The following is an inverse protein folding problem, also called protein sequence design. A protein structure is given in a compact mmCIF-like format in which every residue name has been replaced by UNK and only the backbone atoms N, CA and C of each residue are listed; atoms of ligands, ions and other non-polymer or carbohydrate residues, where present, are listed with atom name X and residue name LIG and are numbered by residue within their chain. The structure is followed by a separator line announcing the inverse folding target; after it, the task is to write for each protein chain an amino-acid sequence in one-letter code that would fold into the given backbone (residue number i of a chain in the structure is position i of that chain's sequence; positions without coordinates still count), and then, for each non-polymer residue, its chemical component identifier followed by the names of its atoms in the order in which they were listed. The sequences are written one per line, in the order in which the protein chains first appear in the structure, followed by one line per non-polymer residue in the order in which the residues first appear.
data_IF_967785012734
#
_entry.id   IF_967785012734
#
_cell.length_a   1.000
_cell.length_b   1.000
_cell.length_c   1.000
_cell.angle_alpha   90.00
_cell.angle_beta   90.00
_cell.angle_gamma   90.00
#
_symmetry.space_group_name_H-M   'P 1'
#
loop_
_entity.id
_entity.type
_entity.pdbx_description
1 polymer ?
#
# COMPACT_ATOMS: atom_id res chain seq x y z
N UNK A 1 -10.65 31.86 -32.90
CA UNK A 1 -9.25 31.97 -31.53
C UNK A 1 -10.37 31.71 -30.79
N UNK A 2 -9.48 30.75 -29.88
CA UNK A 2 -10.16 30.55 -28.49
C UNK A 2 -9.18 29.67 -28.16
N UNK A 3 -8.52 29.23 -28.08
CA UNK A 3 -7.72 28.26 -27.40
C UNK A 3 -7.86 28.82 -26.17
N UNK A 4 -8.56 27.74 -24.71
CA UNK A 4 -8.76 28.12 -23.54
C UNK A 4 -7.27 27.41 -23.04
N UNK A 5 -6.47 27.65 -22.60
CA UNK A 5 -5.67 27.54 -22.05
C UNK A 5 -5.84 28.09 -20.99
N UNK A 6 -6.38 26.36 -20.27
CA UNK A 6 -6.45 26.44 -18.79
C UNK A 6 -5.21 26.21 -18.40
N UNK A 7 -4.80 27.50 -17.35
CA UNK A 7 -3.30 28.15 -16.95
C UNK A 7 -3.56 26.72 -15.70
N UNK A 8 -3.06 25.51 -15.70
CA UNK A 8 -3.42 24.68 -14.63
C UNK A 8 -2.83 25.19 -13.22
N UNK A 9 -3.14 25.97 -12.52
CA UNK A 9 -2.85 26.11 -11.22
C UNK A 9 -2.75 24.44 -10.83
N UNK A 10 -1.62 24.72 -10.99
CA UNK A 10 -0.90 23.64 -10.31
C UNK A 10 -0.48 22.95 -9.01
N UNK A 11 -1.37 22.03 -8.72
CA UNK A 11 -1.20 21.46 -7.50
C UNK A 11 -2.74 21.85 -6.53
N UNK A 12 -3.65 21.69 -6.50
CA UNK A 12 -4.74 22.15 -5.43
C UNK A 12 -4.18 22.36 -3.93
N UNK A 13 -3.77 21.27 -3.59
CA UNK A 13 -2.74 20.56 -2.31
C UNK A 13 -2.27 19.23 -1.98
N UNK A 14 -0.91 19.82 -1.46
CA UNK A 14 -0.22 18.71 -1.02
C UNK A 14 0.01 18.28 0.35
N UNK A 15 -0.45 17.25 0.55
CA UNK A 15 -0.52 16.48 1.80
C UNK A 15 0.65 15.30 2.30
N UNK A 16 1.21 15.11 3.07
CA UNK A 16 2.34 14.17 3.65
C UNK A 16 2.21 13.98 4.50
N UNK A 17 2.11 12.60 5.30
CA UNK A 17 2.38 12.17 6.55
C UNK A 17 3.57 11.32 6.60
N UNK A 18 4.78 11.56 7.27
CA UNK A 18 5.70 10.57 7.54
C UNK A 18 5.89 9.63 8.65
N UNK A 19 4.17 9.51 9.63
CA UNK A 19 3.93 8.10 10.63
C UNK A 19 3.75 7.67 9.95
N UNK A 20 3.03 7.45 8.51
CA UNK A 20 1.68 6.45 8.00
C UNK A 20 3.39 5.52 7.22
N UNK A 21 2.98 4.69 7.16
CA UNK A 21 3.51 4.04 6.13
C UNK A 21 3.92 1.81 6.28
N UNK A 22 4.26 1.27 5.32
CA UNK A 22 4.33 0.06 5.51
C UNK A 22 5.23 -0.57 6.53
N UNK A 23 6.19 0.11 6.68
CA UNK A 23 7.30 0.06 7.74
C UNK A 23 6.37 -0.40 9.31
N UNK A 24 5.25 0.21 9.53
CA UNK A 24 4.94 -0.45 10.59
C UNK A 24 4.36 -1.73 10.49
N UNK A 25 3.68 -2.12 9.28
CA UNK A 25 3.37 -3.73 8.48
C UNK A 25 4.07 -4.97 8.75
N UNK A 26 5.52 -4.33 8.29
CA UNK A 26 6.52 -4.90 8.68
C UNK A 26 7.36 -5.16 9.66
N UNK A 27 7.06 -4.27 10.56
CA UNK A 27 7.28 -4.62 12.16
C UNK A 27 6.65 -5.16 12.74
N UNK A 28 5.61 -5.58 12.63
CA UNK A 28 4.63 -6.13 13.06
C UNK A 28 4.69 -6.99 12.13
N UNK A 29 5.18 -8.05 11.72
CA UNK A 29 5.18 -9.25 10.99
C UNK A 29 6.53 -9.88 11.33
N UNK A 30 7.66 -9.09 11.24
CA UNK A 30 8.84 -9.89 12.25
C UNK A 30 8.62 -9.74 13.32
N UNK A 31 8.18 -8.79 14.42
CA UNK A 31 7.02 -9.37 15.99
C UNK A 31 6.51 -10.53 15.87
N UNK A 32 5.17 -10.77 15.00
CA UNK A 32 4.65 -11.96 15.07
C UNK A 32 5.77 -13.45 15.01
N UNK A 33 6.73 -12.84 13.53
CA UNK A 33 7.55 -14.37 13.42
C UNK A 33 8.32 -14.76 14.40
N UNK A 34 9.27 -13.28 15.95
CA UNK A 34 9.35 -13.98 16.70
C UNK A 34 9.16 -14.27 17.60
N UNK A 35 7.75 -14.67 17.31
CA UNK A 35 6.81 -15.30 18.51
C UNK A 35 6.50 -16.74 17.87
N UNK A 36 6.69 -16.82 16.63
CA UNK A 36 6.55 -17.93 15.88
C UNK A 36 8.03 -19.00 16.03
N UNK A 37 9.38 -18.43 16.62
CA UNK A 37 10.41 -18.64 17.03
C UNK A 37 10.93 -18.86 14.96
N UNK A 38 10.41 -17.91 14.38
CA UNK A 38 10.79 -17.79 12.78
C UNK A 38 11.85 -16.87 12.71
N UNK A 39 12.67 -17.52 11.81
CA UNK A 39 13.71 -16.29 11.37
C UNK A 39 12.97 -15.14 10.78
N UNK A 40 13.70 -14.18 11.59
CA UNK A 40 13.43 -12.48 11.20
C UNK A 40 14.48 -11.55 10.43
N UNK A 41 14.27 -11.28 9.17
CA UNK A 41 14.67 -10.10 8.27
C UNK A 41 13.67 -9.70 7.73
N UNK A 42 14.15 -8.35 7.40
CA UNK A 42 12.96 -7.23 6.59
C UNK A 42 12.83 -8.18 5.21
N UNK A 43 13.63 -9.03 4.56
CA UNK A 43 13.43 -9.74 3.49
C UNK A 43 12.53 -10.39 3.72
N UNK A 44 12.29 -11.69 4.53
CA UNK A 44 11.55 -12.97 5.09
C UNK A 44 10.42 -12.55 5.22
N UNK A 45 10.20 -10.94 6.31
CA UNK A 45 8.98 -10.08 6.53
C UNK A 45 8.42 -9.37 5.04
N UNK A 46 9.07 -9.07 4.26
CA UNK A 46 8.21 -8.51 3.13
C UNK A 46 7.96 -9.27 2.31
N UNK A 47 8.26 -10.47 1.49
CA UNK A 47 8.06 -11.69 1.26
C UNK A 47 6.88 -12.28 1.56
N UNK A 48 7.08 -12.65 3.09
CA UNK A 48 5.60 -12.93 4.02
C UNK A 48 4.61 -11.92 3.44
N UNK A 49 4.36 -10.75 3.91
CA UNK A 49 3.64 -9.59 3.54
C UNK A 49 2.94 -10.01 2.25
N UNK A 50 4.00 -9.99 1.13
CA UNK A 50 3.17 -10.19 -0.48
C UNK A 50 2.87 -11.60 -0.33
N UNK A 51 3.35 -12.86 -0.19
CA UNK A 51 2.87 -14.39 -0.39
C UNK A 51 1.87 -14.58 0.98
N UNK A 52 1.15 -13.99 1.93
CA UNK A 52 0.34 -14.05 3.09
C UNK A 52 -0.39 -15.33 2.66
N UNK A 53 -1.20 -15.50 1.18
CA UNK A 53 -1.97 -15.97 0.98
C UNK A 53 -1.74 -17.74 -0.11
N UNK A 54 -0.31 -17.34 0.12
CA UNK A 54 0.18 -18.69 -0.05
C UNK A 54 0.81 -19.53 0.77
N UNK A 55 -0.48 -20.52 0.91
CA UNK A 55 -0.17 -21.65 2.50
C UNK A 55 1.08 -22.59 2.40
N UNK A 56 1.79 -22.93 1.44
CA UNK A 56 3.09 -23.20 0.88
C UNK A 56 4.24 -22.54 1.08
N UNK A 57 4.01 -21.76 0.74
CA UNK A 57 5.37 -20.33 1.30
C UNK A 57 5.25 -20.42 2.57
N UNK A 58 3.56 -20.22 3.26
CA UNK A 58 3.88 -19.79 4.77
C UNK A 58 4.17 -20.51 5.56
N UNK A 59 3.95 -22.44 5.42
CA UNK A 59 5.05 -22.90 5.86
C UNK A 59 6.11 -23.35 5.97
N UNK A 60 7.03 -23.25 5.05
CA UNK A 60 8.16 -22.58 4.43
C UNK A 60 8.44 -21.44 5.28
N UNK A 61 7.94 -20.77 5.91
CA UNK A 61 8.48 -19.34 6.52
C UNK A 61 8.40 -19.16 8.03
N UNK A 62 7.01 -19.90 8.32
CA UNK A 62 6.95 -20.14 9.70
C UNK A 62 7.28 -21.42 10.54
N UNK A 63 8.48 -21.43 11.35
CA UNK A 63 8.48 -22.77 11.82
C UNK A 63 7.62 -23.47 12.88
N UNK A 64 6.62 -22.80 13.47
CA UNK A 64 5.41 -22.96 14.47
C UNK A 64 4.31 -22.65 14.23
N UNK A 65 3.94 -24.28 13.29
CA UNK A 65 2.75 -24.09 12.39
C UNK A 65 1.48 -24.14 13.57
N UNK A 66 1.10 -23.96 14.69
CA UNK A 66 0.69 -23.76 15.75
C UNK A 66 -0.01 -22.25 15.84
N UNK A 67 1.05 -21.31 15.25
CA UNK A 67 1.27 -19.78 15.38
C UNK A 67 1.26 -19.18 14.26
N UNK A 68 0.84 -20.17 12.68
CA UNK A 68 0.48 -19.44 11.46
C UNK A 68 -0.31 -18.74 11.81
N UNK A 69 -1.70 -18.95 12.18
CA UNK A 69 -2.85 -18.10 12.48
C UNK A 69 -2.77 -17.19 13.13
N UNK A 70 -1.63 -17.07 13.99
CA UNK A 70 -1.38 -15.33 15.04
C UNK A 70 -0.46 -14.63 13.83
N UNK A 71 0.66 -15.11 13.04
CA UNK A 71 1.21 -14.28 12.26
C UNK A 71 0.07 -13.59 11.08
N UNK A 72 -0.53 -14.89 10.30
CA UNK A 72 -0.91 -14.15 9.52
C UNK A 72 -2.44 -13.08 10.17
N UNK A 73 -3.34 -13.34 10.77
CA UNK A 73 -3.79 -12.45 11.72
C UNK A 73 -3.47 -10.64 12.37
N UNK A 74 -2.18 -11.44 12.74
CA UNK A 74 -1.25 -9.97 13.48
C UNK A 74 -1.04 -9.14 11.99
N UNK A 75 -0.77 -9.51 10.68
CA UNK A 75 0.05 -9.05 9.42
C UNK A 75 -1.53 -8.34 8.84
N UNK A 76 -2.63 -9.24 8.57
CA UNK A 76 -4.06 -8.71 8.11
C UNK A 76 -4.33 -7.29 9.23
N UNK A 77 -4.13 -7.55 10.49
CA UNK A 77 -4.76 -6.51 11.50
C UNK A 77 -4.27 -5.16 10.96
N UNK A 78 -1.98 -5.57 11.11
CA UNK A 78 -1.49 -4.40 10.46
C UNK A 78 -1.97 -3.65 9.28
N UNK A 79 -2.24 -4.34 8.48
CA UNK A 79 -3.13 -3.74 7.16
C UNK A 79 -3.55 -3.01 6.66
N UNK A 80 -4.57 -3.75 7.84
CA UNK A 80 -5.86 -3.05 8.36
C UNK A 80 -5.88 -1.63 8.49
N UNK A 81 -5.45 -1.64 9.58
CA UNK A 81 -4.98 -0.32 10.38
C UNK A 81 -4.28 0.63 9.60
N UNK A 82 -3.07 0.22 8.64
CA UNK A 82 -2.72 0.63 7.85
C UNK A 82 -3.72 1.71 6.67
N UNK A 83 -4.27 0.68 6.14
CA UNK A 83 -5.69 1.09 5.44
C UNK A 83 -6.28 2.19 5.77
N UNK A 84 -7.11 2.10 7.34
CA UNK A 84 -8.00 3.02 7.77
C UNK A 84 -7.39 4.22 8.17
N UNK A 85 -5.76 4.30 8.77
CA UNK A 85 -4.96 5.10 8.71
C UNK A 85 -5.05 6.40 7.42
N UNK A 86 -5.02 5.45 6.47
CA UNK A 86 -4.49 6.12 5.13
C UNK A 86 -5.84 7.14 4.98
N UNK A 87 -6.77 6.29 4.64
CA UNK A 87 -8.18 6.78 4.49
C UNK A 87 -9.03 7.64 5.20
N UNK A 88 -8.30 8.00 6.74
CA UNK A 88 -8.52 8.80 7.46
C UNK A 88 -8.22 10.04 7.22
N UNK A 89 -6.46 10.03 7.18
CA UNK A 89 -5.83 10.94 6.84
C UNK A 89 -6.37 11.76 5.57
N UNK A 90 -6.60 10.95 4.45
CA UNK A 90 -7.14 11.42 2.63
C UNK A 90 -8.44 12.24 2.96
N UNK A 91 -9.57 12.57 4.45
CA UNK A 91 -10.74 12.35 4.75
C UNK A 91 -10.98 13.92 4.09
N UNK A 92 -9.95 15.04 4.16
CA UNK A 92 -10.18 16.07 3.33
C UNK A 92 -10.19 16.25 1.74
N UNK A 93 -10.29 15.23 1.16
CA UNK A 93 -9.82 14.61 -0.45
C UNK A 93 -10.90 14.37 -0.85
N UNK A 94 -12.22 14.26 -0.76
CA UNK A 94 -12.55 13.95 -1.23
C UNK A 94 -13.48 14.32 -2.75
N UNK A 95 -13.30 15.51 -2.83
CA UNK A 95 -13.76 16.11 -4.31
C UNK A 95 -12.90 15.89 -5.06
N UNK A 96 -12.67 14.30 -5.67
CA UNK A 96 -11.92 14.43 -7.02
C UNK A 96 -12.32 13.49 -7.86
N UNK A 97 -11.73 13.78 -8.95
CA UNK A 97 -12.28 12.67 -10.78
C UNK A 97 -11.88 11.60 -10.88
N UNK A 98 -10.51 11.49 -10.45
CA UNK A 98 -10.32 9.94 -10.14
C UNK A 98 -9.05 9.72 -9.25
N UNK A 99 -8.38 8.73 -8.56
CA UNK A 99 -7.75 8.40 -7.61
C UNK A 99 -6.70 7.54 -8.56
N UNK A 100 -5.71 7.59 -7.87
CA UNK A 100 -4.19 6.79 -8.79
C UNK A 100 -3.48 6.50 -7.34
N UNK A 101 -3.44 5.12 -7.41
CA UNK A 101 -2.45 4.31 -6.22
C UNK A 101 -1.09 3.86 -6.59
N UNK A 102 -0.04 4.42 -6.57
CA UNK A 102 1.32 3.92 -6.49
C UNK A 102 1.97 3.94 -5.36
N UNK A 103 3.44 3.54 -5.65
CA UNK A 103 4.56 3.22 -4.23
C UNK A 103 4.26 1.56 -4.25
N UNK A 104 5.11 0.92 -3.12
CA UNK A 104 4.96 -0.42 -2.64
C UNK A 104 4.32 -0.81 -1.59
N UNK A 105 3.89 0.36 -1.32
CA UNK A 105 2.71 0.21 -0.15
C UNK A 105 1.00 -0.28 -0.58
N UNK A 106 1.41 -0.17 -2.26
CA UNK A 106 -0.30 0.30 -2.81
C UNK A 106 -0.70 -1.04 -2.86
N UNK A 107 -0.11 -2.32 -2.95
CA UNK A 107 -0.91 -3.30 -2.85
C UNK A 107 -1.65 -3.48 -1.50
N UNK A 108 -1.19 -3.30 -0.32
CA UNK A 108 -1.41 -3.42 0.64
C UNK A 108 -3.26 -2.66 1.09
N UNK A 109 -2.94 -1.18 0.45
CA UNK A 109 -4.09 -0.15 1.04
C UNK A 109 -5.44 -0.22 -0.44
N UNK A 110 -4.86 -0.64 -1.16
CA UNK A 110 -6.28 -0.56 -2.46
C UNK A 110 -7.17 -0.93 -2.35
N UNK A 111 -7.73 -1.68 -1.71
CA UNK A 111 -9.11 -2.37 -1.61
C UNK A 111 -9.48 -0.86 -0.02
N UNK A 112 -9.11 -0.67 0.72
CA UNK A 112 -9.01 0.19 1.42
C UNK A 112 -9.89 1.90 0.86
N UNK A 113 -9.20 1.90 0.30
CA UNK A 113 -9.21 3.33 -0.72
C UNK A 113 -10.12 2.90 -1.85
N UNK A 114 -10.47 2.10 -2.57
CA UNK A 114 -11.41 1.64 -3.65
C UNK A 114 -12.99 1.81 -2.90
N UNK A 115 -12.93 1.21 -0.98
CA UNK A 115 -13.70 1.30 -0.43
C UNK A 115 -14.30 2.28 0.07
N UNK A 116 -13.14 3.72 0.20
CA UNK A 116 -13.47 4.69 1.22
C UNK A 116 -14.11 5.64 -0.40
N UNK A 117 -13.59 5.87 -1.80
CA UNK A 117 -14.21 6.49 -2.78
C UNK A 117 -14.95 5.28 -3.97
N UNK A 118 -15.31 4.83 -3.27
CA UNK A 118 -16.82 3.92 -4.21
C UNK A 118 -17.62 4.14 -4.89
N UNK A 119 -18.19 5.46 -4.37
CA UNK A 119 -18.75 6.46 -5.92
C UNK A 119 -17.80 6.69 -6.72
N UNK A 120 -16.52 6.32 -7.02
CA UNK A 120 -15.46 6.74 -8.27
C UNK A 120 -15.55 5.01 -9.16
N UNK A 121 -15.38 4.65 -8.64
CA UNK A 121 -15.89 2.98 -9.53
C UNK A 121 -14.77 2.62 -10.13
N UNK A 122 -14.34 2.55 -11.15
CA UNK A 122 -13.38 1.95 -11.92
C UNK A 122 -12.51 3.23 -12.06
N UNK A 123 -12.46 4.20 -11.79
CA UNK A 123 -11.69 5.72 -11.22
C UNK A 123 -10.80 5.72 -10.06
N UNK A 124 -11.04 4.43 -9.46
CA UNK A 124 -9.64 4.34 -8.68
C UNK A 124 -8.60 3.03 -9.07
N UNK A 125 -8.00 3.42 -9.38
CA UNK A 125 -6.97 2.67 -10.53
C UNK A 125 -5.32 2.50 -9.60
N UNK A 126 -4.77 1.44 -9.05
CA UNK A 126 -3.42 0.69 -9.00
C UNK A 126 -2.99 1.05 -10.25
N UNK A 127 -1.59 1.25 -10.21
CA UNK A 127 -0.73 1.29 -11.46
C UNK A 127 -0.63 -0.40 -11.59
N UNK A 128 0.25 -0.52 -13.20
CA UNK A 128 0.70 -1.85 -13.07
C UNK A 128 2.21 -2.32 -12.08
N UNK A 129 2.39 -1.43 -12.62
CA UNK A 129 4.10 -1.14 -11.27
C UNK A 129 3.64 -0.10 -10.42
N UNK A 130 3.11 -0.34 -9.27
CA UNK A 130 3.03 0.62 -8.40
C UNK A 130 4.41 1.58 -7.56
N UNK A 131 5.11 0.13 -7.39
CA UNK A 131 6.48 0.62 -6.78
C UNK A 131 7.42 1.87 -8.00
N UNK A 132 7.59 1.07 -8.97
CA UNK A 132 8.55 1.77 -10.16
C UNK A 132 7.76 3.09 -11.10
N UNK A 133 6.50 2.68 -10.85
CA UNK A 133 5.55 4.52 -11.22
C UNK A 133 6.33 5.24 -11.58
N UNK A 134 6.87 5.51 -10.32
CA UNK A 134 7.32 7.21 -10.38
C UNK A 134 8.71 7.29 -11.12
N UNK A 135 9.53 6.30 -10.99
CA UNK A 135 10.96 6.50 -11.98
C UNK A 135 10.68 6.23 -13.28
N UNK A 136 9.73 5.39 -13.91
CA UNK A 136 9.01 5.43 -15.11
C UNK A 136 8.98 7.00 -15.50
N UNK A 137 7.72 7.22 -14.77
CA UNK A 137 6.95 8.60 -15.14
C UNK A 137 8.17 9.51 -15.64
N UNK A 138 9.34 9.79 -14.07
CA UNK A 138 10.56 10.28 -14.84
C UNK A 138 11.68 10.29 -15.73
N UNK A 139 11.90 8.49 -15.98
CA UNK A 139 12.41 8.99 -17.65
C UNK A 139 11.98 8.86 -18.52
N UNK A 140 10.48 8.91 -18.99
CA UNK A 140 9.85 9.19 -20.11
C UNK A 140 9.66 10.43 -20.05
N UNK A 141 9.52 11.25 -19.13
CA UNK A 141 9.54 12.60 -18.88
C UNK A 141 10.65 13.34 -19.56
N UNK A 142 12.05 12.48 -19.44
CA UNK A 142 12.90 13.16 -20.10
C UNK A 142 13.68 12.46 -21.73
N UNK A 143 12.86 12.29 -21.98
CA UNK A 143 13.09 11.57 -23.58
C UNK A 143 11.64 12.68 -24.22
N UNK A 144 11.05 13.57 -23.55
CA UNK A 144 10.12 14.74 -24.17
C UNK A 144 11.21 15.56 -24.17
#
# INVERSE_FOLDING_TARGET
VGVIVGQFDSVSAIHGNSGIGVSSVTKAAMSALRMASSDTSFLVADELIKRRNDPDFVRQVINDETKTDLVLNTIEGAIASLGEQVVNELGDFHHVNRVYVVGGGAPLIYDSIKTAWHHLGQKVVMMESPQTALVEAIAAFKEE
#
